data_IF_646821098558
#
_entry.id   IF_646821098558
#
_cell.length_a   1.000
_cell.length_b   1.000
_cell.length_c   1.000
_cell.angle_alpha   90.00
_cell.angle_beta   90.00
_cell.angle_gamma   90.00
#
_symmetry.space_group_name_H-M   'P 1'
#
loop_
_entity.id
_entity.type
_entity.pdbx_description
1 polymer ?
#
# COMPACT_ATOMS: atom_id res chain seq x y z
N UNK A 1 -4.08 -19.93 -7.58
CA UNK A 1 -4.80 -19.80 -7.03
C UNK A 1 -5.86 -18.66 -6.76
N UNK A 2 -6.84 -18.19 -7.80
CA UNK A 2 -7.10 -17.08 -7.81
C UNK A 2 -8.56 -16.72 -6.73
N UNK A 3 -8.90 -15.74 -5.89
CA UNK A 3 -10.04 -15.32 -5.37
C UNK A 3 -11.19 -15.10 -6.36
N UNK A 4 -12.59 -16.18 -5.98
CA UNK A 4 -13.60 -15.72 -6.59
C UNK A 4 -13.98 -14.58 -5.67
N UNK A 5 -14.19 -13.65 -6.23
CA UNK A 5 -15.05 -12.18 -6.34
C UNK A 5 -16.98 -12.81 -5.91
N UNK A 6 -17.55 -12.02 -5.10
CA UNK A 6 -19.15 -12.31 -4.72
C UNK A 6 -19.12 -10.91 -3.89
N UNK A 7 -20.45 -10.49 -4.53
CA UNK A 7 -21.17 -9.53 -3.56
C UNK A 7 -22.26 -9.85 -2.72
N UNK A 8 -21.72 -9.45 -1.89
CA UNK A 8 -22.33 -9.87 -0.13
C UNK A 8 -23.89 -9.28 -0.28
N UNK A 9 -23.94 -7.86 -0.10
CA UNK A 9 -24.95 -6.60 -0.92
C UNK A 9 -24.42 -5.63 -1.36
N UNK A 10 -24.96 -4.79 -1.87
CA UNK A 10 -24.36 -3.51 -2.89
C UNK A 10 -23.55 -2.65 -1.94
N UNK A 11 -22.10 -2.73 -3.22
CA UNK A 11 -20.93 -1.94 -2.93
C UNK A 11 -20.49 -2.89 -1.62
N UNK A 12 -20.47 -4.19 -1.38
CA UNK A 12 -19.76 -4.77 -0.37
C UNK A 12 -19.22 -6.06 -1.02
N UNK A 13 -18.45 -6.12 -1.07
CA UNK A 13 -17.89 -7.09 -2.42
C UNK A 13 -16.70 -8.22 -1.04
N UNK A 14 -16.67 -9.22 -1.54
CA UNK A 14 -15.91 -10.42 -0.68
C UNK A 14 -14.69 -11.09 -1.89
N UNK A 15 -13.83 -11.06 -1.82
CA UNK A 15 -13.14 -11.85 -2.52
C UNK A 15 -12.44 -13.04 -1.45
N UNK A 16 -12.97 -14.51 -1.92
CA UNK A 16 -13.33 -15.72 -1.37
C UNK A 16 -12.06 -16.33 -2.18
N UNK A 17 -11.17 -16.68 -1.24
CA UNK A 17 -10.06 -18.13 -1.48
C UNK A 17 -10.01 -19.25 -0.51
N UNK A 18 -10.72 -20.12 -1.00
CA UNK A 18 -10.22 -21.55 -0.63
C UNK A 18 -9.04 -22.28 -0.66
N UNK A 19 -8.47 -22.84 0.39
CA UNK A 19 -6.88 -23.29 0.98
C UNK A 19 -7.26 -23.84 1.93
N UNK A 20 -6.64 -25.04 1.96
CA UNK A 20 -5.92 -26.31 2.85
C UNK A 20 -4.31 -25.87 3.31
N UNK A 21 -3.83 -24.99 2.38
CA UNK A 21 -2.35 -24.75 2.66
C UNK A 21 -1.93 -24.26 3.78
N UNK A 22 -3.00 -23.50 4.23
CA UNK A 22 -2.16 -22.41 5.37
C UNK A 22 -2.73 -23.06 6.51
N UNK A 23 -2.70 -22.90 8.28
CA UNK A 23 -2.75 -23.67 8.93
C UNK A 23 -3.37 -22.51 10.03
N UNK A 24 -3.53 -21.12 9.06
CA UNK A 24 -4.28 -20.17 9.75
C UNK A 24 -5.24 -19.43 8.68
N UNK A 25 -6.19 -19.19 8.63
CA UNK A 25 -7.38 -18.46 8.16
C UNK A 25 -7.29 -17.10 8.19
N UNK A 26 -7.29 -16.29 7.22
CA UNK A 26 -6.77 -14.99 6.68
C UNK A 26 -8.27 -14.21 6.73
N UNK A 27 -8.67 -13.06 7.47
CA UNK A 27 -9.93 -12.11 7.33
C UNK A 27 -9.59 -10.57 7.03
N UNK A 28 -9.98 -9.83 6.18
CA UNK A 28 -10.01 -8.36 6.32
C UNK A 28 -11.47 -7.47 5.82
N UNK A 29 -11.04 -6.60 6.60
CA UNK A 29 -12.11 -5.70 6.29
C UNK A 29 -11.34 -4.48 6.00
N UNK A 30 -12.01 -3.64 4.70
CA UNK A 30 -11.42 -2.29 4.25
C UNK A 30 -12.40 -1.66 4.16
N UNK A 31 -12.82 -0.29 4.40
CA UNK A 31 -13.12 0.75 4.08
C UNK A 31 -12.30 1.09 2.86
N UNK A 32 -12.47 1.56 1.26
CA UNK A 32 -11.84 1.78 0.37
C UNK A 32 -12.56 3.61 0.02
N UNK A 33 -11.49 4.52 0.55
CA UNK A 33 -12.20 6.47 -0.41
C UNK A 33 -11.42 6.79 -0.41
N UNK A 34 -11.99 7.84 -1.56
CA UNK A 34 -10.56 8.44 -2.47
C UNK A 34 -9.80 9.76 -1.06
N UNK A 35 -8.93 9.45 -1.75
CA UNK A 35 -7.56 10.02 -0.80
C UNK A 35 -7.73 11.93 -0.63
N UNK A 36 -7.85 12.15 0.23
CA UNK A 36 -7.73 13.58 0.11
C UNK A 36 -7.01 14.30 1.80
N UNK A 37 -6.75 15.55 1.57
CA UNK A 37 -5.59 16.33 2.63
C UNK A 37 -6.56 16.51 4.03
N UNK A 38 -7.85 16.71 3.69
CA UNK A 38 -8.99 16.98 4.75
C UNK A 38 -9.15 15.77 5.35
N UNK A 39 -9.22 14.61 4.82
CA UNK A 39 -9.90 13.32 5.60
C UNK A 39 -8.86 12.33 5.39
N UNK A 40 -7.81 12.51 4.85
CA UNK A 40 -6.65 11.32 5.03
C UNK A 40 -6.45 11.02 6.47
N UNK A 41 -5.83 12.22 7.48
CA UNK A 41 -5.73 12.11 9.17
C UNK A 41 -6.66 11.56 10.17
N UNK A 42 -8.18 11.82 9.65
CA UNK A 42 -9.31 11.14 10.16
C UNK A 42 -8.97 9.68 9.87
N UNK A 43 -9.43 9.02 8.47
CA UNK A 43 -9.47 7.78 7.95
C UNK A 43 -7.72 7.23 9.02
N UNK A 44 -6.68 7.83 8.49
CA UNK A 44 -5.41 7.16 9.69
C UNK A 44 -5.81 6.57 11.39
N UNK A 45 -6.75 8.05 11.58
CA UNK A 45 -6.76 7.58 13.09
C UNK A 45 -7.94 6.49 13.63
N UNK A 46 -8.94 6.57 12.51
CA UNK A 46 -9.95 5.73 12.92
C UNK A 46 -9.99 4.19 13.31
N UNK A 47 -9.17 3.63 12.50
CA UNK A 47 -8.80 1.93 13.03
C UNK A 47 -8.40 1.67 14.42
N UNK A 48 -7.40 2.98 14.67
CA UNK A 48 -7.00 2.59 16.42
C UNK A 48 -7.96 3.10 17.39
N UNK A 49 -9.10 3.69 16.90
CA UNK A 49 -10.18 3.91 17.99
C UNK A 49 -10.68 3.13 17.99
N UNK A 50 -11.35 2.73 16.81
CA UNK A 50 -12.09 1.41 16.85
C UNK A 50 -11.41 0.23 17.39
N UNK A 51 -10.40 -0.10 17.39
CA UNK A 51 -9.62 -1.01 18.04
C UNK A 51 -9.61 -0.89 19.47
N UNK A 52 -10.18 0.32 20.47
CA UNK A 52 -9.82 0.34 21.71
C UNK A 52 -11.29 -0.53 22.39
N UNK A 53 -12.59 -0.62 21.31
CA UNK A 53 -13.09 -1.90 22.50
C UNK A 53 -14.45 -1.25 21.81
N UNK A 54 -15.34 -2.50 21.88
CA UNK A 54 -16.60 -2.49 21.24
C UNK A 54 -17.82 -2.56 22.59
N UNK A 55 -19.13 -2.00 22.43
CA UNK A 55 -20.31 -2.11 22.96
C UNK A 55 -20.33 -3.48 23.81
N UNK A 56 -19.77 -4.75 23.39
CA UNK A 56 -19.77 -5.77 23.92
C UNK A 56 -18.16 -6.11 24.87
N UNK A 57 -17.38 -5.61 24.44
CA UNK A 57 -15.91 -5.62 24.29
C UNK A 57 -14.92 -4.00 25.12
N UNK A 58 -15.53 -3.36 25.85
CA UNK A 58 -15.54 -1.65 25.93
C UNK A 58 -13.99 -1.80 26.11
N UNK A 59 -12.75 -2.40 26.74
CA UNK A 59 -11.75 -2.05 26.38
C UNK A 59 -10.90 -3.35 26.07
N UNK A 60 -9.42 -2.34 25.74
CA UNK A 60 -8.73 -3.24 25.02
C UNK A 60 -8.59 -5.20 26.04
N UNK A 61 -8.58 -4.69 27.02
CA UNK A 61 -8.59 -5.86 27.86
C UNK A 61 -9.73 -7.10 27.63
N UNK A 62 -10.94 -6.33 27.88
CA UNK A 62 -12.23 -7.41 27.25
C UNK A 62 -11.83 -7.78 26.04
N UNK A 63 -11.78 -7.12 25.19
CA UNK A 63 -10.95 -7.24 23.35
C UNK A 63 -9.63 -8.53 23.75
N UNK A 64 -9.09 -8.13 23.91
CA UNK A 64 -7.93 -9.20 24.33
C UNK A 64 -7.96 -10.78 24.96
N UNK A 65 -8.61 -10.50 25.94
CA UNK A 65 -9.41 -11.78 26.59
C UNK A 65 -10.23 -12.25 25.47
N UNK A 66 -11.17 -11.67 24.58
CA UNK A 66 -12.03 -12.59 23.63
C UNK A 66 -11.04 -13.29 22.67
N UNK A 67 -9.99 -12.55 22.10
CA UNK A 67 -9.05 -13.36 21.26
C UNK A 67 -8.52 -14.24 21.43
N UNK A 68 -7.91 -14.09 23.15
CA UNK A 68 -6.85 -15.57 23.51
C UNK A 68 -7.96 -16.23 23.68
N UNK A 69 -9.14 -16.29 23.78
CA UNK A 69 -9.98 -17.53 24.03
C UNK A 69 -10.78 -17.94 22.47
N UNK A 70 -10.35 -17.22 21.61
CA UNK A 70 -10.03 -17.74 20.03
C UNK A 70 -8.69 -18.44 19.67
N UNK A 71 -8.27 -18.72 20.44
CA UNK A 71 -7.36 -19.83 20.61
C UNK A 71 -6.02 -18.41 19.96
N UNK A 72 -6.10 -17.26 20.90
CA UNK A 72 -4.55 -16.48 20.98
C UNK A 72 -4.95 -15.96 18.95
N UNK A 73 -5.66 -15.45 18.56
CA UNK A 73 -6.32 -14.87 17.47
C UNK A 73 -6.02 -13.46 17.32
N UNK A 74 -5.62 -13.22 16.20
CA UNK A 74 -4.63 -11.52 16.38
C UNK A 74 -5.95 -10.76 15.58
N UNK A 75 -6.56 -9.40 15.71
CA UNK A 75 -7.08 -8.46 14.92
C UNK A 75 -5.96 -7.21 15.00
N UNK A 76 -5.38 -6.80 13.88
CA UNK A 76 -4.80 -5.41 13.55
C UNK A 76 -5.15 -4.79 13.00
N UNK A 77 -4.95 -3.36 13.05
CA UNK A 77 -5.17 -2.33 12.44
C UNK A 77 -4.31 -1.73 11.26
N UNK A 78 -4.98 -1.36 9.38
CA UNK A 78 -4.89 -1.13 8.44
C UNK A 78 -4.85 0.27 8.14
N UNK A 79 -3.56 0.81 7.75
CA UNK A 79 -4.09 2.29 6.94
C UNK A 79 -3.04 2.23 5.75
N UNK A 80 -3.10 1.88 4.48
CA UNK A 80 -2.98 1.60 2.99
C UNK A 80 -3.56 2.83 2.30
N UNK A 81 -2.34 2.81 1.29
CA UNK A 81 -2.82 3.94 0.47
C UNK A 81 -2.57 2.80 -1.33
N UNK A 82 -3.88 2.70 -2.29
CA UNK A 82 -3.45 2.09 -3.15
C UNK A 82 -4.01 2.89 -3.99
N UNK A 83 -3.38 3.62 -5.04
CA UNK A 83 -3.43 4.93 -6.18
C UNK A 83 -3.86 5.88 -5.46
N UNK A 84 -4.76 6.56 -5.48
CA UNK A 84 -5.80 7.49 -4.95
C UNK A 84 -6.56 7.33 -4.35
N UNK A 85 -6.31 5.94 -3.64
CA UNK A 85 -7.56 5.53 -2.57
C UNK A 85 -6.71 5.52 -1.26
N UNK A 86 -7.52 5.57 0.01
CA UNK A 86 -7.62 5.22 0.97
C UNK A 86 -8.03 4.09 2.06
N UNK A 87 -7.39 3.04 2.11
CA UNK A 87 -7.88 1.54 2.58
C UNK A 87 -7.77 1.64 3.54
N UNK A 88 -8.44 1.56 4.82
CA UNK A 88 -8.70 1.58 6.02
C UNK A 88 -9.50 0.36 6.69
N UNK A 89 -9.10 -0.15 7.55
CA UNK A 89 -10.07 -1.09 8.32
C UNK A 89 -9.09 -2.56 9.27
N UNK A 90 -9.21 -3.11 9.30
CA UNK A 90 -9.22 -4.57 9.61
C UNK A 90 -8.39 -5.71 9.18
N UNK A 91 -7.23 -6.37 9.82
CA UNK A 91 -6.86 -7.72 9.49
C UNK A 91 -6.91 -8.73 10.56
N UNK A 92 -7.70 -10.01 9.97
CA UNK A 92 -7.60 -11.03 11.49
C UNK A 92 -6.78 -11.75 10.80
N UNK A 93 -6.06 -12.52 11.69
CA UNK A 93 -5.24 -14.12 11.45
C UNK A 93 -5.58 -14.87 12.60
N UNK A 94 -6.62 -16.04 12.44
CA UNK A 94 -6.65 -17.40 13.36
C UNK A 94 -6.46 -18.62 13.21
N UNK A 95 -6.53 -19.37 13.68
CA UNK A 95 -6.23 -20.70 13.66
C UNK A 95 -7.09 -21.19 12.67
N UNK A 96 -6.79 -22.01 11.52
CA UNK A 96 -7.65 -22.71 10.97
C UNK A 96 -8.63 -24.00 11.89
N UNK A 97 -9.51 -24.44 11.64
CA UNK A 97 -10.45 -25.30 12.64
C UNK A 97 -9.94 -26.58 12.68
N UNK A 98 -9.17 -27.08 11.08
CA UNK A 98 -8.59 -28.30 11.50
C UNK A 98 -8.08 -28.42 12.47
N UNK A 99 -6.89 -27.44 12.80
CA UNK A 99 -5.95 -27.48 13.76
C UNK A 99 -6.39 -27.09 15.07
N UNK A 100 -7.55 -27.27 15.25
CA UNK A 100 -8.36 -26.62 16.63
C UNK A 100 -8.89 -28.53 17.51
N UNK A 101 -7.91 -28.35 18.52
CA UNK A 101 -8.33 -29.77 19.33
C UNK A 101 -9.91 -29.59 19.75
N UNK A 102 -10.63 -30.35 19.51
CA UNK A 102 -12.18 -30.70 20.11
C UNK A 102 -13.33 -29.81 18.75
N UNK A 103 -12.63 -29.25 17.46
CA UNK A 103 -13.37 -29.02 16.51
C UNK A 103 -14.58 -27.50 16.66
N UNK A 104 -13.69 -26.91 17.46
CA UNK A 104 -14.04 -25.26 17.89
C UNK A 104 -14.32 -24.36 16.48
N UNK A 105 -15.44 -24.16 15.83
CA UNK A 105 -15.76 -23.01 14.88
C UNK A 105 -15.53 -21.63 15.72
N UNK A 106 -14.36 -20.90 15.01
CA UNK A 106 -13.64 -19.66 14.86
C UNK A 106 -14.44 -18.91 13.72
N UNK A 107 -14.54 -19.16 12.58
CA UNK A 107 -14.76 -18.41 11.69
C UNK A 107 -15.72 -17.28 12.28
N UNK A 108 -17.19 -18.00 12.61
CA UNK A 108 -18.27 -17.21 12.92
C UNK A 108 -17.66 -15.90 13.87
N UNK A 109 -17.22 -16.38 14.85
CA UNK A 109 -17.22 -15.97 16.80
C UNK A 109 -16.32 -14.38 15.55
N UNK A 110 -15.03 -15.09 14.78
CA UNK A 110 -14.11 -13.76 14.39
C UNK A 110 -14.84 -12.71 13.48
N UNK A 111 -15.68 -13.07 12.37
CA UNK A 111 -16.57 -12.56 11.78
C UNK A 111 -17.91 -11.79 12.70
N UNK A 112 -18.07 -11.98 13.46
CA UNK A 112 -18.66 -10.94 14.69
C UNK A 112 -17.96 -10.09 15.45
N UNK A 113 -17.18 -10.47 15.52
CA UNK A 113 -15.65 -9.55 16.23
C UNK A 113 -15.11 -8.25 15.36
N UNK A 114 -15.09 -8.83 14.15
CA UNK A 114 -14.60 -7.82 12.99
C UNK A 114 -15.74 -6.89 13.03
N UNK A 115 -17.04 -7.80 12.70
CA UNK A 115 -18.56 -6.60 12.96
C UNK A 115 -18.61 -5.89 13.59
N UNK A 116 -18.14 -5.94 15.27
CA UNK A 116 -18.60 -5.55 16.21
C UNK A 116 -17.43 -4.37 16.38
N UNK A 117 -16.32 -4.79 15.72
CA UNK A 117 -14.96 -3.49 15.88
C UNK A 117 -15.63 -2.50 14.94
N UNK A 118 -16.25 -2.65 13.97
CA UNK A 118 -16.51 -1.62 12.79
C UNK A 118 -17.89 -1.34 12.62
N UNK A 119 -18.71 -1.27 13.52
CA UNK A 119 -20.14 -1.59 13.28
C UNK A 119 -20.66 -1.01 14.60
N UNK A 120 -19.90 -1.48 16.14
CA UNK A 120 -20.54 -1.24 17.32
C UNK A 120 -20.08 -0.66 18.15
N UNK A 121 -18.75 0.38 18.29
CA UNK A 121 -17.59 0.58 18.53
C UNK A 121 -18.11 1.58 19.93
N UNK A 122 -17.00 1.09 20.98
CA UNK A 122 -17.52 1.64 22.40
C UNK A 122 -17.77 3.14 22.56
N UNK A 123 -18.80 3.94 22.79
CA UNK A 123 -19.34 5.44 22.42
C UNK A 123 -20.58 5.83 23.79
N UNK A 124 -19.74 6.92 24.26
CA UNK A 124 -20.81 7.31 25.00
C UNK A 124 -21.76 8.94 24.68
N UNK A 125 -23.16 9.09 24.38
CA UNK A 125 -23.84 10.03 24.22
C UNK A 125 -23.48 10.51 22.94
N UNK A 126 -23.31 9.40 21.84
CA UNK A 126 -22.81 9.65 20.25
C UNK A 126 -21.48 9.96 19.53
N UNK A 127 -20.17 9.62 20.89
CA UNK A 127 -18.86 9.97 20.85
C UNK A 127 -18.43 9.21 20.83
N UNK A 128 -17.21 9.05 20.38
CA UNK A 128 -16.10 8.31 20.55
C UNK A 128 -15.46 8.57 22.20
N UNK A 129 -15.22 7.98 23.24
CA UNK A 129 -14.40 8.49 24.41
C UNK A 129 -13.32 9.07 24.23
N UNK A 130 -13.06 10.10 24.90
CA UNK A 130 -12.33 11.37 24.60
C UNK A 130 -10.68 10.73 24.43
N UNK A 131 -10.47 9.66 26.22
CA UNK A 131 -9.52 9.20 26.07
C UNK A 131 -8.81 8.76 25.43
N UNK A 132 -9.62 7.73 24.57
CA UNK A 132 -9.29 6.90 23.63
C UNK A 132 -8.73 7.61 22.04
N UNK A 133 -9.61 8.60 22.02
CA UNK A 133 -9.31 9.54 20.83
C UNK A 133 -7.60 10.71 21.10
N UNK A 134 -7.58 10.92 22.06
CA UNK A 134 -6.71 11.73 22.56
C UNK A 134 -5.06 11.01 22.62
N UNK A 135 -5.09 9.37 22.80
CA UNK A 135 -4.24 8.94 23.46
C UNK A 135 -3.72 8.17 21.53
N UNK A 136 -5.05 7.93 20.90
CA UNK A 136 -4.52 7.53 19.10
C UNK A 136 -4.15 8.61 18.76
N UNK A 137 -4.29 9.76 19.13
CA UNK A 137 -4.19 11.19 18.19
C UNK A 137 -2.50 11.27 18.48
N UNK A 138 -1.85 11.06 19.59
CA UNK A 138 -0.76 10.88 20.20
C UNK A 138 0.15 9.97 19.21
N UNK A 139 -0.07 8.72 19.28
CA UNK A 139 0.58 7.52 18.89
C UNK A 139 0.55 7.87 17.12
N UNK A 140 -0.40 8.50 16.83
CA UNK A 140 -0.36 8.94 15.30
C UNK A 140 0.35 9.80 15.12
N UNK A 141 0.37 11.09 15.52
CA UNK A 141 1.63 11.76 16.10
C UNK A 141 3.19 11.73 15.90
N UNK A 142 3.05 10.42 16.65
CA UNK A 142 4.43 10.33 17.04
C UNK A 142 4.36 9.04 15.81
N UNK A 143 4.10 8.27 15.06
CA UNK A 143 4.20 7.43 14.14
C UNK A 143 4.32 8.33 12.73
N UNK A 144 3.86 9.40 12.49
CA UNK A 144 3.99 10.39 11.60
C UNK A 144 5.43 11.14 11.67
N UNK A 145 5.83 11.44 13.08
CA UNK A 145 7.18 11.83 13.36
C UNK A 145 8.32 11.22 12.96
N UNK A 146 7.88 9.77 13.39
CA UNK A 146 8.94 8.69 12.97
C UNK A 146 9.29 8.07 11.93
N UNK A 147 8.48 8.75 11.00
CA UNK A 147 9.34 8.53 9.13
C UNK A 147 10.18 9.15 8.87
N UNK A 148 10.86 10.14 9.66
CA UNK A 148 11.91 10.49 9.53
C UNK A 148 13.04 10.21 9.82
N UNK A 149 12.89 8.85 10.62
CA UNK A 149 13.78 8.39 11.26
C UNK A 149 14.35 7.20 10.46
N UNK A 150 13.46 6.70 9.07
CA UNK A 150 14.38 6.41 7.86
C UNK A 150 14.14 7.16 7.08
N UNK A 151 15.53 7.25 6.71
CA UNK A 151 15.92 8.38 5.63
C UNK A 151 15.76 8.06 4.24
N UNK A 152 15.51 6.91 4.20
CA UNK A 152 15.25 6.75 2.67
C UNK A 152 13.55 6.84 2.24
N UNK A 153 13.10 5.87 3.04
CA UNK A 153 11.75 6.04 3.26
C UNK A 153 11.08 7.60 3.18
N UNK A 154 11.59 8.39 3.96
CA UNK A 154 11.42 9.81 4.26
C UNK A 154 11.77 10.58 2.84
N UNK A 155 12.75 10.70 2.56
CA UNK A 155 13.25 10.96 0.82
C UNK A 155 12.30 10.48 -0.56
N UNK A 156 11.99 9.14 -0.30
CA UNK A 156 11.02 8.39 -1.33
C UNK A 156 9.22 9.87 -1.47
N UNK A 157 9.14 8.99 0.61
CA UNK A 157 7.57 9.84 0.24
C UNK A 157 7.80 11.59 0.02
N UNK A 158 8.85 12.47 0.48
CA UNK A 158 9.34 13.57 -0.49
C UNK A 158 8.94 13.48 -1.60
N UNK A 159 10.07 13.19 -2.06
CA UNK A 159 9.49 13.11 -3.62
C UNK A 159 8.25 13.07 -4.23
N UNK A 160 7.58 11.91 -3.95
CA UNK A 160 6.40 12.21 -4.37
C UNK A 160 5.40 13.02 -4.08
N UNK A 161 5.45 13.44 -3.18
CA UNK A 161 4.55 14.81 -2.42
C UNK A 161 4.67 15.74 -2.96
N UNK A 162 6.65 16.09 -3.25
CA UNK A 162 6.33 17.37 -4.17
C UNK A 162 6.42 17.19 -6.16
N UNK A 163 6.45 15.60 -6.27
CA UNK A 163 5.82 15.14 -7.92
C UNK A 163 4.56 15.55 -8.06
N UNK A 164 4.11 15.34 -7.19
CA UNK A 164 2.33 15.10 -7.41
C UNK A 164 1.54 16.11 -6.23
N UNK A 165 2.21 16.90 -5.98
CA UNK A 165 2.11 18.35 -5.38
C UNK A 165 0.00 18.69 -6.06
N UNK A 166 -0.66 18.99 -5.63
CA UNK A 166 -1.80 18.88 -5.80
C UNK A 166 -2.56 17.60 -6.39
N UNK A 167 -2.18 16.83 -6.39
CA UNK A 167 -3.00 15.25 -6.69
C UNK A 167 -2.96 14.31 -5.78
N UNK A 168 -4.15 13.49 -5.87
CA UNK A 168 -4.76 12.81 -4.09
C UNK A 168 -3.24 11.84 -4.13
N UNK A 169 -2.38 11.70 -5.26
CA UNK A 169 -1.42 10.75 -5.24
C UNK A 169 -0.18 11.29 -4.33
N UNK A 170 0.13 12.40 -4.33
CA UNK A 170 0.67 12.72 -3.57
C UNK A 170 0.63 13.35 -1.75
N UNK A 171 -0.97 12.48 -1.34
CA UNK A 171 -1.42 13.13 -0.30
C UNK A 171 -1.22 11.58 0.83
N UNK A 172 -0.36 12.22 1.84
CA UNK A 172 0.08 11.02 2.89
C UNK A 172 -0.98 10.43 3.46
N UNK A 173 -1.13 9.21 3.40
CA UNK A 173 -1.89 7.74 4.00
C UNK A 173 -2.28 8.08 5.45
N UNK A 174 -1.63 9.00 6.39
CA UNK A 174 -1.58 9.56 7.98
C UNK A 174 -1.72 10.83 7.40
N UNK A 175 -1.76 11.61 6.49
CA UNK A 175 -2.34 12.47 6.58
C UNK A 175 -1.11 14.28 7.07
N UNK A 176 -1.17 14.29 8.05
CA UNK A 176 -0.34 16.17 8.65
C UNK A 176 -0.44 15.81 10.06
N UNK A 177 0.57 16.17 11.30
CA UNK A 177 0.30 16.48 12.57
C UNK A 177 -0.55 17.45 12.79
N UNK A 178 -0.54 18.98 11.65
CA UNK A 178 -1.25 19.34 12.01
C UNK A 178 -3.00 19.63 11.35
N UNK A 179 -3.38 18.67 11.37
CA UNK A 179 -4.93 18.32 11.00
C UNK A 179 -5.63 17.03 12.27
N UNK A 180 -4.42 16.08 12.50
CA UNK A 180 -4.39 15.48 13.48
C UNK A 180 -4.53 15.82 14.63
N UNK A 181 -3.95 16.95 15.29
CA UNK A 181 -4.18 17.82 16.16
C UNK A 181 -5.49 18.14 16.37
N UNK A 182 -5.98 18.65 15.01
CA UNK A 182 -7.70 19.45 15.04
C UNK A 182 -8.41 18.33 15.82
N UNK A 183 -7.99 17.07 15.53
CA UNK A 183 -9.52 16.41 15.30
C UNK A 183 -9.76 16.02 16.85
N UNK A 184 -11.31 16.04 16.84
CA UNK A 184 -11.86 15.98 18.07
C UNK A 184 -12.52 14.41 18.62
N UNK A 185 -13.18 14.07 19.28
CA UNK A 185 -14.08 12.86 19.69
C UNK A 185 -15.78 12.88 18.55
N UNK A 186 -15.91 14.12 18.83
CA UNK A 186 -17.12 14.45 18.15
C UNK A 186 -16.74 14.51 16.30
N UNK A 187 -15.88 15.24 16.16
CA UNK A 187 -15.68 15.09 14.40
C UNK A 187 -15.21 14.02 13.57
N UNK A 188 -14.47 12.91 14.67
CA UNK A 188 -13.90 11.10 14.10
C UNK A 188 -15.51 11.12 14.33
N UNK A 189 -16.28 10.39 15.38
CA UNK A 189 -17.62 10.08 15.21
C UNK A 189 -18.52 10.81 13.53
N UNK A 190 -18.43 11.79 13.60
CA UNK A 190 -18.93 12.11 12.29
C UNK A 190 -18.62 11.88 10.82
N UNK A 191 -16.98 11.37 11.29
CA UNK A 191 -16.23 11.13 10.11
C UNK A 191 -16.69 9.53 9.49
N UNK A 192 -16.32 8.94 11.14
CA UNK A 192 -16.68 7.71 11.29
C UNK A 192 -18.30 6.74 10.47
N UNK A 193 -19.18 7.59 10.50
CA UNK A 193 -20.77 7.87 10.11
C UNK A 193 -20.79 7.88 9.06
N UNK A 194 -20.08 9.29 8.20
CA UNK A 194 -19.85 8.98 6.62
C UNK A 194 -19.42 8.04 6.35
N UNK A 195 -18.14 7.83 6.43
CA UNK A 195 -17.45 6.76 5.80
C UNK A 195 -18.31 5.81 5.77
N UNK A 196 -18.84 4.83 6.91
CA UNK A 196 -19.54 3.70 6.87
C UNK A 196 -20.45 3.57 6.04
N UNK A 197 -21.12 5.32 5.48
CA UNK A 197 -22.44 5.26 4.61
C UNK A 197 -22.20 5.24 3.17
N UNK A 198 -20.62 5.80 3.19
CA UNK A 198 -20.25 6.10 1.78
C UNK A 198 -18.79 5.50 0.95
N UNK A 199 -18.45 4.95 2.05
CA UNK A 199 -16.97 3.78 1.64
C UNK A 199 -17.26 2.68 0.86
N UNK A 200 -16.43 2.49 -0.22
CA UNK A 200 -16.49 0.53 -0.89
C UNK A 200 -16.08 0.02 0.11
N UNK A 201 -16.96 -1.21 0.16
CA UNK A 201 -16.00 -2.22 1.70
C UNK A 201 -16.00 -3.15 0.82
N UNK A 202 -14.43 -3.52 1.61
CA UNK A 202 -13.81 -4.50 0.43
C UNK A 202 -13.37 -5.73 1.82
N UNK A 203 -14.19 -6.93 1.61
CA UNK A 203 -13.57 -8.45 2.57
C UNK A 203 -13.05 -8.86 1.74
N UNK A 204 -11.87 -9.53 2.27
CA UNK A 204 -11.11 -10.91 1.78
C UNK A 204 -10.93 -12.06 2.97
N UNK A 205 -10.86 -12.99 2.22
CA UNK A 205 -11.04 -15.09 3.06
C UNK A 205 -10.06 -15.85 2.50
N UNK A 206 -8.78 -16.03 3.05
CA UNK A 206 -8.18 -17.09 2.88
C UNK A 206 -8.49 -18.07 3.89
N UNK A 207 -8.76 -19.20 3.47
CA UNK A 207 -8.86 -20.33 4.74
C UNK A 207 -9.95 -21.72 4.17
N UNK A 208 -9.73 -23.01 4.96
CA UNK A 208 -10.53 -23.94 4.47
C UNK A 208 -12.45 -23.98 4.47
N UNK A 209 -12.56 -22.76 4.94
CA UNK A 209 -13.89 -23.21 5.40
C UNK A 209 -14.84 -23.16 3.78
N UNK A 210 -16.19 -23.49 3.69
CA UNK A 210 -16.68 -23.58 2.65
C UNK A 210 -17.57 -22.16 2.02
N UNK A 211 -17.26 -21.86 1.18
CA UNK A 211 -17.74 -20.48 0.18
C UNK A 211 -19.27 -19.97 1.42
N UNK A 212 -20.18 -20.59 1.16
CA UNK A 212 -21.30 -20.29 1.71
C UNK A 212 -21.43 -19.86 2.88
N UNK A 213 -20.68 -20.90 4.02
CA UNK A 213 -20.21 -20.26 5.31
C UNK A 213 -19.81 -19.37 5.15
N UNK A 214 -18.63 -19.00 4.50
CA UNK A 214 -18.25 -17.49 4.73
C UNK A 214 -19.23 -16.52 4.61
N UNK A 215 -20.03 -16.81 3.34
CA UNK A 215 -20.93 -15.90 2.79
C UNK A 215 -21.83 -15.34 4.35
N UNK A 216 -22.60 -16.68 4.38
CA UNK A 216 -23.18 -16.40 5.94
C UNK A 216 -22.87 -16.10 6.81
N UNK A 217 -21.70 -16.08 7.38
CA UNK A 217 -20.93 -15.76 8.49
C UNK A 217 -20.65 -14.05 8.33
N UNK A 218 -20.39 -13.53 7.18
CA UNK A 218 -19.57 -12.45 6.88
C UNK A 218 -21.39 -11.95 7.12
N UNK A 219 -22.67 -12.43 5.83
CA UNK A 219 -23.52 -11.98 5.96
C UNK A 219 -24.36 -11.16 6.93
N UNK A 220 -24.06 -12.23 8.20
CA UNK A 220 -24.93 -12.24 9.60
C UNK A 220 -24.22 -10.87 10.16
N UNK A 221 -22.83 -11.03 10.35
CA UNK A 221 -21.72 -9.72 11.16
C UNK A 221 -22.25 -8.47 10.65
N UNK A 222 -22.37 -8.55 9.19
CA UNK A 222 -22.47 -6.98 8.61
C UNK A 222 -23.81 -6.76 8.50
N UNK A 223 -24.95 -7.51 8.60
CA UNK A 223 -26.08 -6.96 8.57
C UNK A 223 -26.62 -5.56 9.07
N UNK A 224 -26.07 -5.23 9.53
CA UNK A 224 -26.35 -4.08 10.91
C UNK A 224 -25.62 -2.51 9.72
N UNK A 225 -24.92 -3.39 9.12
CA UNK A 225 -24.38 -1.93 8.06
C UNK A 225 -25.37 -1.26 7.23
N UNK A 226 -25.81 0.10 7.59
CA UNK A 226 -26.54 0.98 6.69
C UNK A 226 -25.94 1.68 5.45
N UNK A 227 -26.09 1.44 4.69
CA UNK A 227 -25.43 2.35 2.96
C UNK A 227 -26.11 3.41 2.64
N UNK A 228 -25.76 4.74 2.27
CA UNK A 228 -26.23 5.40 1.57
C UNK A 228 -25.64 5.49 0.30
N UNK A 229 -25.19 6.55 -0.30
CA UNK A 229 -24.72 6.83 -1.72
C UNK A 229 -23.04 6.45 -1.73
N UNK A 230 -22.98 5.34 -2.14
CA UNK A 230 -21.47 4.94 -1.84
C UNK A 230 -20.64 6.01 -2.90
N UNK A 231 -19.23 6.18 -3.07
CA UNK A 231 -18.79 7.28 -3.33
C UNK A 231 -17.28 6.01 -4.24
N UNK A 232 -17.31 5.69 -5.19
CA UNK A 232 -16.12 4.74 -5.61
C UNK A 232 -15.16 5.20 -5.58
N UNK A 233 -14.38 3.69 -5.78
CA UNK A 233 -12.68 4.06 -5.39
C UNK A 233 -12.10 5.07 -6.93
N UNK A 234 -11.16 6.27 -6.43
CA UNK A 234 -10.79 6.57 -7.76
C UNK A 234 -9.86 6.06 -8.57
N UNK A 235 -10.08 5.74 -9.87
CA UNK A 235 -9.02 5.44 -10.77
C UNK A 235 -8.05 6.36 -11.12
N UNK A 236 -6.91 6.46 -10.31
CA UNK A 236 -5.66 7.36 -10.70
C UNK A 236 -5.54 7.89 -12.09
N UNK A 237 -5.47 9.05 -12.71
CA UNK A 237 -5.19 9.26 -14.07
C UNK A 237 -3.75 9.65 -14.03
N UNK A 238 -3.09 9.04 -15.46
CA UNK A 238 -1.93 9.49 -15.26
C UNK A 238 -1.67 11.00 -15.88
N UNK A 239 -0.54 11.67 -15.87
CA UNK A 239 -0.33 13.41 -15.91
C UNK A 239 0.77 13.18 -16.69
N UNK A 240 1.25 13.78 -17.52
CA UNK A 240 2.61 14.92 -18.26
C UNK A 240 3.43 15.10 -17.08
N UNK A 241 4.66 14.69 -17.25
CA UNK A 241 5.78 15.59 -16.41
C UNK A 241 5.83 16.94 -16.83
N UNK A 242 6.23 17.65 -16.53
CA UNK A 242 6.29 19.11 -16.19
C UNK A 242 7.55 19.29 -16.94
N UNK A 243 7.24 21.01 -18.15
CA UNK A 243 8.65 21.24 -19.59
C UNK A 243 9.82 20.95 -18.26
N UNK A 244 9.99 21.50 -17.26
CA UNK A 244 11.50 21.20 -17.03
C UNK A 244 11.12 20.95 -15.45
N UNK A 245 12.15 19.50 -15.24
CA UNK A 245 12.16 18.77 -13.98
C UNK A 245 12.32 19.74 -12.74
N UNK A 246 11.63 19.11 -11.84
CA UNK A 246 11.94 20.06 -10.39
C UNK A 246 12.75 19.29 -9.48
N UNK A 247 13.86 20.35 -9.15
CA UNK A 247 14.82 19.95 -8.52
C UNK A 247 14.71 20.95 -7.06
N UNK A 248 15.11 19.66 -6.29
CA UNK A 248 14.23 20.08 -4.47
C UNK A 248 15.33 18.97 -3.74
N UNK A 249 16.57 20.40 -3.04
CA UNK A 249 17.26 19.86 -2.15
C UNK A 249 16.67 20.16 -0.09
N UNK A 250 16.99 19.58 0.37
CA UNK A 250 16.60 19.55 1.90
C UNK A 250 17.56 19.28 2.62
N UNK A 251 17.96 20.33 3.66
CA UNK A 251 19.07 20.29 4.52
C UNK A 251 18.25 19.36 6.00
N UNK A 252 19.19 18.15 6.36
CA UNK A 252 19.16 17.74 7.55
C UNK A 252 20.15 16.88 7.89
N UNK A 253 20.47 16.33 9.29
CA UNK A 253 21.05 16.14 10.14
C UNK A 253 21.47 14.61 9.49
N UNK A 254 22.37 14.36 8.46
CA UNK A 254 22.60 13.14 7.63
C UNK A 254 24.07 13.04 7.42
N UNK A 255 24.65 12.47 7.21
CA UNK A 255 26.52 11.82 6.94
C UNK A 255 25.79 10.94 5.62
N UNK A 256 24.92 10.63 4.95
CA UNK A 256 24.83 10.19 3.87
C UNK A 256 23.33 10.90 3.02
N UNK A 257 24.10 11.35 2.13
CA UNK A 257 22.87 11.82 0.67
C UNK A 257 21.77 10.83 0.66
N UNK A 258 20.34 10.85 0.77
CA UNK A 258 19.34 10.34 -0.12
C UNK A 258 18.93 11.21 -1.70
N UNK A 259 19.03 10.36 -2.74
CA UNK A 259 18.40 10.78 -4.24
C UNK A 259 17.79 10.00 -4.74
N UNK A 260 16.48 11.12 -4.37
CA UNK A 260 15.29 10.21 -4.86
C UNK A 260 14.88 10.74 -6.25
N UNK A 261 14.86 10.28 -7.67
CA UNK A 261 14.61 11.15 -8.63
C UNK A 261 12.39 9.76 -9.50
N UNK A 262 12.19 11.06 -10.15
CA UNK A 262 10.92 10.76 -10.02
C UNK A 262 10.65 10.61 -12.13
N UNK A 263 9.89 9.85 -12.56
CA UNK A 263 9.66 10.04 -13.97
C UNK A 263 7.84 9.52 -14.14
N UNK A 264 7.27 10.08 -14.91
CA UNK A 264 5.71 10.11 -15.40
C UNK A 264 6.16 8.88 -16.72
N UNK A 265 5.38 7.94 -16.84
CA UNK A 265 5.65 6.75 -18.22
C UNK A 265 3.98 7.48 -18.75
N UNK A 266 4.03 7.57 -19.96
CA UNK A 266 3.22 7.98 -20.71
C UNK A 266 2.42 6.43 -21.73
N UNK A 267 3.34 5.35 -21.62
CA UNK A 267 2.84 4.21 -21.84
C UNK A 267 1.72 3.45 -21.20
N UNK A 268 0.57 2.79 -22.02
CA UNK A 268 -0.46 1.83 -21.58
C UNK A 268 0.00 0.43 -21.46
N UNK A 269 1.49 0.31 -21.83
CA UNK A 269 1.81 -1.31 -21.76
C UNK A 269 2.70 -1.22 -20.65
N UNK A 270 1.48 -1.85 -19.77
CA UNK A 270 2.11 -2.08 -18.19
C UNK A 270 2.79 -3.09 -18.56
N UNK A 271 2.70 -4.16 -19.10
CA UNK A 271 4.01 -5.34 -18.58
C UNK A 271 5.29 -5.20 -19.40
N UNK A 272 5.19 -4.86 -20.53
CA UNK A 272 6.76 -3.57 -21.25
C UNK A 272 6.88 -2.80 -19.95
N UNK A 273 6.50 -2.09 -19.42
CA UNK A 273 6.98 -1.08 -18.65
C UNK A 273 7.60 -1.62 -17.20
N UNK A 274 6.83 -3.04 -16.94
CA UNK A 274 7.51 -3.40 -15.85
C UNK A 274 9.05 -4.40 -15.94
N UNK A 275 8.79 -4.62 -17.30
CA UNK A 275 10.04 -5.11 -17.78
C UNK A 275 11.16 -3.98 -17.77
N UNK A 276 10.58 -3.00 -18.29
CA UNK A 276 11.97 -2.46 -18.59
C UNK A 276 12.05 -1.46 -17.24
N UNK A 277 11.48 -1.53 -15.70
CA UNK A 277 11.38 -0.76 -14.89
C UNK A 277 12.87 -1.71 -14.08
N UNK A 278 12.28 -3.69 -14.14
CA UNK A 278 13.59 -4.47 -14.04
C UNK A 278 14.69 -4.42 -14.35
N UNK A 279 14.83 -4.15 -15.53
CA UNK A 279 15.73 -3.77 -16.52
C UNK A 279 16.91 -2.82 -15.43
N UNK A 280 16.12 -1.49 -15.61
CA UNK A 280 16.50 -0.27 -15.33
C UNK A 280 17.01 -0.75 -13.80
N UNK A 281 16.03 -0.67 -12.72
CA UNK A 281 16.94 -0.43 -11.23
C UNK A 281 15.73 -1.74 -10.63
N UNK A 282 14.73 -2.43 -11.11
CA UNK A 282 13.77 -3.48 -10.47
C UNK A 282 14.65 -4.17 -9.84
N UNK A 283 15.73 -4.92 -9.49
CA UNK A 283 15.94 -6.31 -9.28
C UNK A 283 17.73 -6.38 -9.11
N UNK A 284 18.08 -7.50 -8.10
CA UNK A 284 19.55 -7.41 -8.05
C UNK A 284 20.75 -7.41 -9.21
N UNK A 285 20.18 -7.60 -10.59
CA UNK A 285 20.73 -8.14 -11.59
C UNK A 285 20.69 -6.58 -12.66
N UNK A 286 19.74 -5.45 -11.83
CA UNK A 286 19.68 -4.41 -12.83
C UNK A 286 20.46 -3.22 -13.29
N UNK A 287 20.89 -2.52 -14.08
CA UNK A 287 21.75 -1.40 -14.49
C UNK A 287 22.28 -0.77 -13.54
N UNK A 288 21.15 -0.33 -12.52
CA UNK A 288 21.59 0.36 -11.29
C UNK A 288 22.02 0.02 -10.40
N UNK A 289 21.93 -1.55 -10.41
CA UNK A 289 22.73 -2.11 -9.56
C UNK A 289 24.26 -2.44 -9.98
N UNK A 290 24.17 -3.21 -11.05
CA UNK A 290 25.58 -3.85 -11.30
C UNK A 290 26.49 -2.36 -12.05
N UNK A 291 26.05 -1.33 -12.54
CA UNK A 291 26.53 -0.22 -13.27
C UNK A 291 26.87 0.81 -11.80
N UNK A 292 26.04 1.42 -11.31
CA UNK A 292 25.90 2.64 -9.99
C UNK A 292 26.43 1.91 -8.65
N UNK A 293 26.32 0.54 -8.44
CA UNK A 293 26.62 0.13 -6.85
C UNK A 293 27.68 -0.49 -7.70
N UNK A 294 27.73 -1.50 -7.93
CA UNK A 294 28.84 -2.41 -8.05
C UNK A 294 30.12 -2.14 -8.77
N UNK A 295 30.07 -1.15 -10.28
CA UNK A 295 31.23 -0.77 -10.60
C UNK A 295 31.48 0.23 -10.76
N UNK A 296 30.92 1.31 -10.50
CA UNK A 296 31.29 2.77 -9.78
C UNK A 296 31.42 2.86 -8.41
N UNK A 297 30.48 1.93 -7.52
CA UNK A 297 30.46 2.43 -6.04
C UNK A 297 30.43 3.59 -5.71
N UNK A 298 29.19 4.50 -6.41
CA UNK A 298 28.69 5.62 -6.16
C UNK A 298 27.66 6.03 -5.12
N UNK A 299 27.45 4.25 -4.64
CA UNK A 299 25.74 4.68 -4.17
C UNK A 299 26.20 3.18 -2.77
N UNK A 300 25.11 3.22 -1.67
CA UNK A 300 25.08 2.02 -1.01
C UNK A 300 23.89 0.85 -1.12
N UNK A 301 22.73 1.78 -2.38
CA UNK A 301 21.70 1.15 -3.03
C UNK A 301 21.68 2.12 -3.82
N UNK A 302 21.08 1.37 -4.95
CA UNK A 302 19.87 2.10 -5.91
C UNK A 302 18.82 1.45 -6.47
N UNK A 303 17.94 1.54 -6.28
CA UNK A 303 16.72 1.05 -7.00
C UNK A 303 15.30 1.92 -7.63
N UNK A 304 14.92 0.69 -8.34
CA UNK A 304 13.73 1.54 -8.87
C UNK A 304 12.23 0.63 -8.82
N UNK A 305 11.27 1.78 -8.77
CA UNK A 305 9.98 0.87 -8.71
C UNK A 305 9.03 2.10 -9.88
N UNK A 306 8.29 0.44 -9.75
CA UNK A 306 6.87 1.27 -10.89
C UNK A 306 5.69 1.14 -10.39
N UNK A 307 5.00 2.50 -10.23
CA UNK A 307 3.70 2.80 -9.47
C UNK A 307 2.87 2.29 -10.62
N UNK A 308 2.68 1.41 -11.27
CA UNK A 308 1.61 1.25 -12.42
C UNK A 308 0.12 1.78 -12.60
N UNK A 309 -0.21 2.19 -11.39
CA UNK A 309 -1.75 2.76 -11.20
C UNK A 309 -1.57 4.10 -11.55
N UNK A 310 -0.82 4.64 -11.68
CA UNK A 310 -0.54 6.07 -11.34
C UNK A 310 0.64 6.40 -13.03
N UNK A 311 1.29 5.07 -13.67
CA UNK A 311 2.11 5.39 -14.12
C UNK A 311 3.28 6.52 -13.83
N UNK A 312 4.05 6.14 -12.72
CA UNK A 312 5.24 6.89 -12.19
C UNK A 312 6.54 5.93 -11.90
N UNK A 313 7.72 6.25 -12.54
CA UNK A 313 8.33 5.61 -11.96
C UNK A 313 9.44 6.15 -10.83
N UNK A 314 10.13 6.04 -9.81
CA UNK A 314 10.80 6.36 -8.60
C UNK A 314 12.27 5.55 -8.86
N UNK A 315 13.17 6.25 -8.64
CA UNK A 315 14.48 5.79 -8.17
C UNK A 315 15.09 6.27 -6.76
N UNK A 316 15.29 5.00 -6.17
CA UNK A 316 15.90 5.46 -4.87
C UNK A 316 16.98 5.54 -4.58
N UNK A 317 18.07 5.89 -4.10
CA UNK A 317 19.56 5.81 -4.27
C UNK A 317 20.32 6.56 -2.73
N UNK A 318 21.07 5.67 -2.13
CA UNK A 318 21.89 6.70 -1.04
C UNK A 318 23.20 7.10 -1.17
N UNK A 319 23.85 7.62 -0.97
CA UNK A 319 24.86 8.48 -1.85
C UNK A 319 25.64 9.24 -0.80
N UNK A 320 26.96 9.07 -0.92
CA UNK A 320 27.82 10.42 -0.84
C UNK A 320 27.19 12.30 -1.11
N UNK A 321 27.24 12.48 0.04
CA UNK A 321 26.58 13.42 -0.65
C UNK A 321 27.65 14.36 -1.53
N UNK A 322 28.49 14.47 -1.68
CA UNK A 322 29.71 15.13 -2.82
C UNK A 322 29.88 14.71 -4.06
N UNK A 323 28.96 13.44 -4.37
CA UNK A 323 28.76 12.45 -5.46
C UNK A 323 27.41 12.42 -6.44
N UNK A 324 26.70 13.50 -5.59
CA UNK A 324 25.27 13.96 -6.27
C UNK A 324 24.84 13.99 -7.84
N UNK A 325 25.57 14.68 -8.28
CA UNK A 325 25.94 15.17 -9.59
C UNK A 325 26.10 13.87 -10.36
N UNK A 326 27.13 13.09 -9.87
CA UNK A 326 27.68 11.89 -10.85
C UNK A 326 26.74 10.94 -10.68
N UNK A 327 26.33 10.79 -9.69
CA UNK A 327 25.00 9.88 -9.26
C UNK A 327 23.81 9.71 -10.39
N UNK A 328 23.40 11.44 -10.52
CA UNK A 328 22.40 11.71 -11.22
C UNK A 328 23.15 11.60 -12.64
N UNK A 329 23.96 11.88 -13.03
CA UNK A 329 24.57 11.68 -14.67
C UNK A 329 24.24 10.05 -14.74
N UNK A 330 24.84 9.29 -14.13
CA UNK A 330 24.87 8.21 -13.92
C UNK A 330 23.55 7.44 -14.11
N UNK A 331 22.50 7.66 -13.54
CA UNK A 331 21.31 7.47 -13.34
C UNK A 331 20.85 7.37 -14.52
N UNK A 332 20.64 8.51 -15.15
CA UNK A 332 20.01 9.42 -16.36
C UNK A 332 20.70 8.37 -17.55
N UNK A 333 22.03 7.90 -17.44
CA UNK A 333 23.09 7.26 -18.65
C UNK A 333 22.41 5.96 -18.79
N UNK A 334 22.09 5.20 -17.52
CA UNK A 334 21.56 3.65 -17.53
C UNK A 334 20.32 3.99 -18.12
N UNK A 335 19.25 5.02 -17.62
CA UNK A 335 18.04 4.60 -18.08
C UNK A 335 18.16 5.10 -19.57
N UNK A 336 18.80 5.88 -20.17
CA UNK A 336 18.52 6.13 -21.49
C UNK A 336 19.65 4.85 -22.51
N UNK A 337 20.32 4.07 -21.95
CA UNK A 337 20.83 2.88 -22.41
C UNK A 337 19.80 1.58 -22.51
N UNK A 338 19.06 1.78 -21.65
CA UNK A 338 17.55 1.20 -21.98
C UNK A 338 16.13 1.69 -22.85
N UNK A 339 16.44 2.41 -22.87
CA UNK A 339 15.73 3.54 -23.93
C UNK A 339 16.19 3.14 -25.42
N UNK A 340 17.59 3.19 -25.42
CA UNK A 340 18.03 2.75 -27.06
C UNK A 340 17.99 1.42 -27.12
N UNK A 341 17.06 0.47 -26.20
CA UNK A 341 17.46 -1.41 -26.71
C UNK A 341 19.02 -1.84 -25.93
N UNK A 342 19.62 -0.77 -25.56
CA UNK A 342 20.83 -1.50 -25.20
C UNK A 342 21.06 -2.31 -23.59
N UNK A 343 20.49 -3.86 -23.93
CA UNK A 343 20.39 -4.73 -23.31
C UNK A 343 20.28 -5.92 -23.15
N UNK A 344 21.45 -6.79 -22.94
CA UNK A 344 21.50 -8.54 -23.67
C UNK A 344 20.45 -9.23 -23.02
N UNK A 345 20.27 -10.24 -23.90
CA UNK A 345 19.35 -11.05 -23.47
C UNK A 345 19.50 -11.88 -21.99
N UNK A 346 19.85 -12.15 -21.61
CA UNK A 346 19.64 -12.11 -20.02
C UNK A 346 19.66 -11.29 -18.95
N UNK A 347 19.43 -9.90 -19.40
CA UNK A 347 19.02 -8.94 -18.54
C UNK A 347 17.30 -9.13 -18.94
N UNK A 348 16.92 -9.29 -20.11
CA UNK A 348 15.77 -9.31 -20.25
C UNK A 348 15.02 -10.99 -19.90
N UNK A 349 15.38 -11.91 -20.18
CA UNK A 349 15.06 -13.62 -19.48
C UNK A 349 15.28 -13.11 -17.84
N UNK A 350 16.56 -12.40 -17.26
CA UNK A 350 16.53 -12.51 -15.89
C UNK A 350 15.36 -11.58 -15.46
N UNK A 351 14.88 -10.02 -15.89
CA UNK A 351 14.04 -9.85 -15.40
C UNK A 351 12.61 -10.75 -15.58
N UNK A 352 12.36 -11.23 -16.71
CA UNK A 352 10.90 -11.98 -17.16
C UNK A 352 10.91 -12.59 -15.86
N UNK A 353 11.90 -13.75 -15.73
CA UNK A 353 12.14 -15.03 -15.16
C UNK A 353 11.38 -14.32 -13.56
N UNK A 354 12.59 -12.98 -13.26
CA UNK A 354 11.94 -12.62 -11.84
C UNK A 354 10.26 -12.47 -11.44
N UNK A 355 9.85 -11.60 -12.38
CA UNK A 355 8.82 -11.20 -12.90
C UNK A 355 7.73 -12.59 -12.43
N UNK A 356 7.70 -13.30 -13.41
CA UNK A 356 7.13 -14.50 -13.26
C UNK A 356 7.02 -15.27 -11.94
N UNK A 357 8.33 -15.57 -11.55
CA UNK A 357 8.30 -16.27 -10.22
C UNK A 357 7.62 -15.32 -9.10
N UNK A 358 8.08 -14.06 -8.79
CA UNK A 358 6.74 -13.40 -7.84
C UNK A 358 5.29 -13.64 -8.28
N UNK A 359 4.80 -13.61 -9.35
CA UNK A 359 3.32 -13.88 -9.59
C UNK A 359 3.43 -15.27 -9.11
N UNK A 360 3.81 -16.51 -9.81
CA UNK A 360 3.93 -17.61 -9.40
C UNK A 360 3.57 -18.13 -7.57
N UNK A 361 4.92 -17.20 -7.08
CA UNK A 361 4.48 -17.31 -5.58
C UNK A 361 3.27 -16.53 -4.49
N UNK A 362 2.58 -15.67 -5.46
CA UNK A 362 2.11 -15.13 -4.89
C UNK A 362 1.06 -15.87 -4.00
N UNK A 363 0.82 -16.56 -4.39
CA UNK A 363 -0.77 -18.06 -3.85
C UNK A 363 0.39 -18.14 -2.72
N UNK A 364 1.09 -18.49 -2.47
CA UNK A 364 2.15 -18.98 -1.14
C UNK A 364 1.99 -18.22 0.31
N UNK A 365 1.03 -16.53 0.18
CA UNK A 365 1.05 -16.27 1.46
C UNK A 365 -0.39 -15.63 1.16
N UNK A 366 -1.30 -15.47 2.11
CA UNK A 366 -2.70 -15.14 1.96
C UNK A 366 -2.83 -13.84 2.34
N UNK A 367 -1.90 -13.47 3.06
CA UNK A 367 -1.82 -11.88 2.99
C UNK A 367 -1.05 -11.36 1.71
N UNK A 368 0.29 -12.14 0.49
CA UNK A 368 -0.11 -10.84 -0.55
C UNK A 368 -1.40 -11.64 -1.83
N UNK A 369 -2.11 -12.32 -1.34
CA UNK A 369 -3.69 -12.74 -2.10
C UNK A 369 -4.28 -11.21 -1.37
N UNK A 370 -4.61 -11.15 -0.70
CA UNK A 370 -5.59 -10.19 0.46
C UNK A 370 -4.95 -8.64 -0.26
N UNK A 371 -3.63 -8.54 -0.49
CA UNK A 371 -2.96 -7.42 -0.81
C UNK A 371 -3.04 -7.38 -2.14
N UNK A 372 -2.86 -7.86 -2.78
CA UNK A 372 -2.94 -8.15 -4.73
C UNK A 372 -5.17 -7.44 -4.92
N UNK A 373 -6.31 -8.22 -3.76
CA UNK A 373 -6.90 -8.15 -4.03
C UNK A 373 -7.44 -7.01 -3.58
N UNK A 374 -7.08 -6.07 -2.84
CA UNK A 374 -7.57 -5.15 -2.21
C UNK A 374 -6.57 -3.69 -3.36
N UNK A 375 -5.27 -4.40 -4.21
CA UNK A 375 -4.78 -3.53 -4.60
C UNK A 375 -5.90 -3.52 -5.98
N UNK A 376 -6.49 -4.46 -6.83
CA UNK A 376 -7.20 -4.54 -7.80
C UNK A 376 -8.51 -3.87 -7.16
N UNK A 377 -9.18 -4.28 -6.25
CA UNK A 377 -10.40 -3.30 -5.71
C UNK A 377 -10.37 -1.58 -6.07
N UNK A 378 -9.07 -1.63 -5.01
CA UNK A 378 -9.03 0.54 -4.89
C UNK A 378 -8.64 0.91 -6.14
N UNK A 379 -7.87 -0.04 -7.35
CA UNK A 379 -7.31 0.42 -8.35
C UNK A 379 -7.84 0.81 -9.44
N UNK A 380 -8.83 -0.53 -10.14
CA UNK A 380 -9.59 -1.08 -10.98
C UNK A 380 -8.84 -1.33 -12.03
N UNK A 381 -7.79 -1.97 -11.94
CA UNK A 381 -6.45 -2.76 -12.59
C UNK A 381 -6.89 -4.34 -11.83
N UNK A 382 -7.65 -5.06 -12.99
CA UNK A 382 -8.12 -6.18 -12.68
C UNK A 382 -7.37 -7.33 -13.75
N UNK A 383 -6.42 -8.20 -12.75
CA UNK A 383 -5.89 -9.00 -14.44
C UNK A 383 -5.68 -10.06 -13.39
N UNK A 384 -5.34 -11.58 -13.68
CA UNK A 384 -5.33 -12.68 -12.65
C UNK A 384 -3.48 -12.47 -13.47
N UNK A 385 -3.14 -13.81 -12.15
CA UNK A 385 -1.51 -13.90 -12.44
C UNK A 385 -0.94 -14.47 -13.98
N UNK A 386 -1.94 -15.56 -14.81
CA UNK A 386 -1.98 -16.31 -15.73
C UNK A 386 -1.75 -15.21 -16.40
N UNK A 387 -3.20 -13.82 -16.75
CA UNK A 387 -2.85 -13.60 -17.52
C UNK A 387 -1.85 -12.37 -18.12
N UNK A 388 -1.01 -11.48 -16.53
CA UNK A 388 -0.34 -11.13 -16.73
C UNK A 388 0.43 -11.63 -17.21
N UNK A 389 1.28 -12.91 -16.73
CA UNK A 389 2.43 -13.70 -16.99
C UNK A 389 2.46 -14.21 -18.54
N UNK A 390 1.37 -14.87 -19.37
CA UNK A 390 0.88 -14.28 -20.42
C UNK A 390 1.18 -13.42 -21.36
N UNK A 391 1.36 -11.77 -20.91
CA UNK A 391 1.23 -11.15 -21.40
C UNK A 391 2.75 -10.48 -21.33
N UNK A 392 4.07 -10.66 -19.95
CA UNK A 392 5.09 -10.66 -19.76
C UNK A 392 5.89 -11.48 -20.84
N UNK A 393 5.32 -13.01 -20.96
CA UNK A 393 5.93 -13.80 -21.85
C UNK A 393 5.78 -13.11 -23.42
N UNK A 394 5.00 -12.17 -24.08
CA UNK A 394 4.42 -11.55 -25.16
C UNK A 394 5.66 -10.44 -25.65
N UNK A 395 5.92 -9.81 -24.20
CA UNK A 395 6.60 -8.70 -24.54
C UNK A 395 7.91 -8.65 -25.65
N UNK A 396 8.05 -8.08 -26.64
CA UNK A 396 9.34 -7.76 -27.32
C UNK A 396 10.76 -6.56 -26.81
N UNK A 397 11.90 -6.63 -27.55
CA UNK A 397 12.39 -5.96 -26.77
C UNK A 397 12.31 -4.44 -27.18
N UNK A 398 11.61 -4.35 -28.23
CA UNK A 398 11.54 -3.15 -28.99
C UNK A 398 10.44 -2.23 -27.50
N UNK A 399 9.31 -3.49 -27.45
CA UNK A 399 8.21 -2.79 -26.32
C UNK A 399 8.85 -2.34 -25.45
N UNK A 400 9.88 -3.55 -24.71
CA UNK A 400 10.36 -2.27 -23.60
C UNK A 400 11.50 -1.12 -23.59
N UNK A 401 12.28 -1.06 -24.80
CA UNK A 401 12.46 0.13 -25.62
C UNK A 401 11.80 1.47 -25.45
N UNK A 402 10.32 1.03 -26.23
CA UNK A 402 9.26 2.63 -26.08
C UNK A 402 8.87 2.53 -25.04
N UNK A 403 8.73 1.65 -24.09
CA UNK A 403 7.96 1.99 -22.76
C UNK A 403 9.11 2.28 -21.75
N UNK A 404 10.12 2.53 -21.88
CA UNK A 404 11.09 3.14 -21.52
C UNK A 404 11.81 4.73 -21.91
N UNK A 405 11.12 4.62 -23.27
CA UNK A 405 11.20 6.21 -24.26
C UNK A 405 9.78 6.72 -23.48
N UNK A 406 9.22 6.21 -23.12
CA UNK A 406 7.73 7.02 -22.57
C UNK A 406 8.21 7.73 -21.13
N UNK A 407 8.85 7.43 -20.40
CA UNK A 407 9.89 7.80 -19.10
C UNK A 407 10.37 9.38 -19.38
N UNK A 408 9.11 10.52 -18.48
CA UNK A 408 10.43 11.66 -18.81
C UNK A 408 10.29 12.23 -17.31
N UNK A 409 11.46 12.65 -17.22
CA UNK A 409 12.03 13.21 -15.67
C UNK A 409 11.05 14.05 -15.29
N UNK A 410 10.13 13.88 -13.95
CA UNK A 410 9.55 15.17 -13.43
C UNK A 410 10.53 16.31 -12.01
N UNK A 411 11.24 15.12 -11.33
CA UNK A 411 11.12 15.45 -10.26
C UNK A 411 12.56 14.72 -9.57
N UNK A 412 13.43 15.52 -8.92
CA UNK A 412 14.92 15.10 -8.71
C UNK A 412 14.48 15.60 -6.72
N UNK A 413 14.59 14.61 -5.83
CA UNK A 413 15.00 15.27 -4.50
C UNK A 413 16.12 15.06 -4.27
N UNK A 414 16.43 15.66 -3.31
CA UNK A 414 17.96 15.59 -2.70
C UNK A 414 17.66 15.66 -1.26
N UNK A 415 18.00 14.72 -0.59
CA UNK A 415 18.46 14.87 1.28
C UNK A 415 19.53 14.93 1.26
N UNK A 416 19.84 15.81 1.75
CA UNK A 416 21.51 16.36 2.06
C UNK A 416 22.07 16.48 3.90
N UNK A 417 23.35 16.38 4.03
CA UNK A 417 23.65 16.85 5.46
C UNK A 417 23.44 18.76 5.39
N UNK A 418 23.83 18.97 6.54
CA UNK A 418 24.38 20.61 6.26
C UNK A 418 25.37 20.59 5.87
N UNK A 419 25.71 21.25 4.89
CA UNK A 419 27.51 22.05 4.92
C UNK A 419 27.79 21.99 5.80
N UNK A 420 28.93 21.37 6.06
CA UNK A 420 29.99 21.65 6.87
C UNK A 420 30.82 23.24 6.17
N UNK A 421 30.60 24.00 6.83
CA UNK A 421 31.25 25.56 6.90
C UNK A 421 32.61 25.10 6.53
N UNK A 422 33.03 24.82 5.59
CA UNK A 422 34.86 24.66 5.54
C UNK A 422 35.75 25.05 6.63
N UNK A 423 36.34 24.22 7.17
CA UNK A 423 37.23 24.32 7.81
C UNK A 423 38.80 24.24 6.80
#
# INVERSE_FOLDING_TARGET
MEPVRLEIAPEVDLDYVRSDKFKTGTLSVQLITPINEKTASFGALLPSVLRRGTMSHPDMRSLSTALDLLYGSSIGCTVRKKGENQCIGFAASFIDEEFVPGGEKLLEPMCDLLGELLLDPVTRNGRFLNDYVESEKQNLIDAIRGIINDKRDYADLRLLQEMCRGERYGVDKFGSIARVEKITNQTLFRYYQELLSTAHLELFYCGSAERERVEEAISRAFAPLQRGRVVPPVIAEKKNAPETPREITEHMDVTQGKLSMGWRASTNDAPAMMLANLIFGGYSNSKLFLNVREKLSLCYYASSAYHRSKGIVTVSSGIECRDVETAKREILAQLASVQRGEFEEWEVEGARACLIASLESRGDSAGRMEENALGQAATGIRETADELIAALRAVTNERIAEAAQSMTLDTVYFLTGEDSKDE
#
